data_IF_517005818506
#
_entry.id   IF_517005818506
#
_cell.length_a   1.000
_cell.length_b   1.000
_cell.length_c   1.000
_cell.angle_alpha   90.00
_cell.angle_beta   90.00
_cell.angle_gamma   90.00
#
_symmetry.space_group_name_H-M   'P 1'
#
loop_
_entity.id
_entity.type
_entity.pdbx_description
1 polymer ?
#
# COMPACT_ATOMS: atom_id res chain seq x y z
N UNK A 1 22.64 -0.04 26.17
CA UNK A 1 22.05 -0.30 25.07
C UNK A 1 20.51 0.54 25.16
N UNK A 2 20.66 2.06 24.49
CA UNK A 2 19.71 2.95 24.30
C UNK A 2 18.90 2.20 23.22
N UNK A 3 17.28 1.90 23.63
CA UNK A 3 16.43 1.68 22.56
C UNK A 3 16.43 3.29 21.65
N UNK A 4 16.35 3.41 20.84
CA UNK A 4 15.81 4.46 20.42
C UNK A 4 14.65 5.25 20.77
N UNK A 5 14.26 6.38 20.69
CA UNK A 5 13.05 6.86 21.89
C UNK A 5 11.92 6.96 20.42
N UNK A 6 10.69 6.43 20.89
CA UNK A 6 9.78 5.85 20.56
C UNK A 6 9.01 7.48 19.44
N UNK A 7 9.04 6.85 18.03
CA UNK A 7 8.43 8.56 17.58
C UNK A 7 7.36 9.03 18.52
N UNK A 8 6.87 10.35 18.77
CA UNK A 8 5.92 10.72 18.94
C UNK A 8 4.54 10.55 17.89
N UNK A 9 3.18 9.78 17.90
CA UNK A 9 1.77 9.49 17.70
C UNK A 9 2.44 10.59 16.22
N UNK A 10 2.27 11.62 16.39
CA UNK A 10 2.34 12.99 15.17
C UNK A 10 3.23 12.28 14.27
N UNK A 11 4.26 12.43 14.23
CA UNK A 11 5.73 12.01 14.21
C UNK A 11 5.19 10.55 12.58
N UNK A 12 4.46 9.49 13.64
CA UNK A 12 4.22 7.95 13.40
C UNK A 12 3.36 8.72 12.30
N UNK A 13 2.35 9.30 12.39
CA UNK A 13 1.05 9.31 11.58
C UNK A 13 1.09 10.28 10.23
N UNK A 14 2.57 11.13 10.06
CA UNK A 14 3.26 11.58 9.44
C UNK A 14 3.89 10.69 8.72
N UNK A 15 4.32 9.51 8.96
CA UNK A 15 4.78 8.31 8.24
C UNK A 15 4.07 7.66 7.74
N UNK A 16 2.92 7.13 8.36
CA UNK A 16 1.69 6.67 7.24
C UNK A 16 1.89 7.37 6.32
N UNK A 17 1.07 8.29 6.70
CA UNK A 17 0.42 9.43 5.56
C UNK A 17 1.85 9.36 4.05
N UNK A 18 3.12 9.49 4.26
CA UNK A 18 3.91 9.31 3.38
C UNK A 18 4.16 8.29 2.89
N UNK A 19 4.11 7.29 3.48
CA UNK A 19 4.28 5.87 3.08
C UNK A 19 3.01 5.30 1.90
N UNK A 20 1.70 5.98 2.36
CA UNK A 20 0.83 6.05 1.62
C UNK A 20 0.75 6.59 0.29
N UNK A 21 1.32 7.76 0.39
CA UNK A 21 1.58 8.51 -0.92
C UNK A 21 2.55 7.76 -1.82
N UNK A 22 3.54 7.47 -1.05
CA UNK A 22 4.48 6.47 -1.81
C UNK A 22 4.12 5.23 -2.85
N UNK A 23 2.82 4.46 -2.21
CA UNK A 23 2.29 3.24 -2.71
C UNK A 23 0.78 3.58 -3.54
N UNK A 24 0.51 4.82 -3.40
CA UNK A 24 -0.48 5.44 -4.13
C UNK A 24 -0.24 5.51 -5.52
N UNK A 25 1.50 6.16 -5.21
CA UNK A 25 2.21 6.44 -6.97
C UNK A 25 2.54 5.32 -7.42
N UNK A 26 3.13 4.46 -7.01
CA UNK A 26 3.63 2.50 -7.03
C UNK A 26 2.14 2.22 -7.76
N UNK A 27 0.66 2.08 -7.18
CA UNK A 27 -0.07 1.65 -7.96
C UNK A 27 -1.02 2.23 -9.34
N UNK A 28 -0.48 3.56 -8.87
CA UNK A 28 -1.10 4.49 -10.10
C UNK A 28 0.41 4.33 -11.74
N UNK A 29 1.39 4.27 -11.62
CA UNK A 29 2.50 4.07 -11.93
C UNK A 29 2.02 2.84 -12.76
N UNK A 30 1.83 1.88 -11.89
CA UNK A 30 1.81 0.04 -12.25
C UNK A 30 0.24 0.38 -13.67
N UNK A 31 -0.72 0.50 -12.93
CA UNK A 31 -2.14 0.77 -13.87
C UNK A 31 -1.55 1.50 -15.25
N UNK A 32 -0.86 2.62 -15.28
CA UNK A 32 -0.50 3.30 -16.58
C UNK A 32 0.27 2.61 -17.01
N UNK A 33 1.42 1.83 -16.44
CA UNK A 33 2.20 1.09 -17.91
C UNK A 33 2.23 -0.30 -17.44
N UNK A 34 2.71 -1.21 -18.20
CA UNK A 34 3.00 -2.42 -18.58
C UNK A 34 3.96 -2.53 -17.07
N UNK A 35 3.49 -3.75 -16.58
CA UNK A 35 4.16 -3.63 -15.21
C UNK A 35 4.41 -5.52 -15.00
N UNK A 36 5.52 -5.79 -14.99
CA UNK A 36 5.73 -7.24 -14.83
C UNK A 36 5.01 -7.87 -13.35
N UNK A 37 4.72 -9.16 -13.48
CA UNK A 37 3.88 -9.72 -12.57
C UNK A 37 4.66 -9.93 -11.18
N UNK A 38 6.08 -10.06 -11.38
CA UNK A 38 6.60 -9.97 -10.21
C UNK A 38 7.07 -8.87 -9.07
N UNK A 39 6.82 -7.85 -9.82
CA UNK A 39 6.85 -6.26 -9.35
C UNK A 39 5.49 -6.13 -8.83
N UNK A 40 4.12 -6.46 -9.66
CA UNK A 40 3.01 -6.62 -8.96
C UNK A 40 2.28 -7.52 -7.70
N UNK A 41 3.30 -8.97 -8.00
CA UNK A 41 3.32 -9.58 -6.96
C UNK A 41 3.89 -8.83 -5.47
N UNK A 42 4.74 -8.10 -5.46
CA UNK A 42 5.73 -7.19 -4.08
C UNK A 42 4.97 -7.06 -4.05
N UNK A 43 4.43 -5.36 -4.99
CA UNK A 43 3.78 -4.46 -4.66
C UNK A 43 2.51 -4.81 -3.73
N UNK A 44 1.50 -5.90 -3.88
CA UNK A 44 0.60 -6.96 -3.20
C UNK A 44 1.02 -6.87 -2.01
N UNK A 45 1.89 -7.87 -1.79
CA UNK A 45 2.34 -8.33 -0.45
C UNK A 45 2.98 -6.85 0.52
N UNK A 46 3.83 -5.86 -0.34
CA UNK A 46 3.66 -4.54 0.47
C UNK A 46 1.93 -4.18 0.96
N UNK A 47 1.47 -3.99 -0.14
CA UNK A 47 0.09 -3.53 0.50
C UNK A 47 -0.61 -4.13 1.46
N UNK A 48 -0.58 -5.21 1.36
CA UNK A 48 -1.11 -6.09 2.80
C UNK A 48 -0.42 -5.91 3.75
N UNK A 49 0.65 -5.99 4.42
CA UNK A 49 1.70 -5.54 5.62
C UNK A 49 1.80 -4.06 5.69
N UNK A 50 1.07 -3.54 5.21
CA UNK A 50 0.85 -2.08 5.31
C UNK A 50 -0.86 -1.82 5.77
N UNK A 51 -1.46 -2.22 4.91
CA UNK A 51 -2.59 -2.45 5.46
C UNK A 51 -3.07 -2.98 7.13
N UNK A 52 -2.14 -4.26 7.16
CA UNK A 52 -1.86 -4.64 8.85
C UNK A 52 -1.01 -3.65 9.60
N UNK A 53 -0.26 -2.81 9.34
CA UNK A 53 0.32 -2.08 10.02
C UNK A 53 -0.32 -0.58 11.00
N UNK A 54 -1.38 -0.45 9.37
CA UNK A 54 -2.36 0.79 9.57
C UNK A 54 -3.50 0.13 10.74
N UNK A 55 -4.03 -0.97 10.67
CA UNK A 55 -4.92 -1.70 11.63
C UNK A 55 -4.06 -1.78 13.07
N UNK A 56 -3.01 -2.23 13.38
CA UNK A 56 -2.52 -2.30 14.24
C UNK A 56 -2.19 -1.10 14.82
N UNK A 57 -2.08 0.36 14.05
CA UNK A 57 -1.75 1.57 14.91
C UNK A 57 -3.01 2.09 14.76
N UNK A 58 -3.95 1.89 13.98
CA UNK A 58 -5.45 2.42 13.96
C UNK A 58 -5.67 3.67 15.29
N UNK A 59 -5.64 3.60 16.37
CA UNK A 59 -5.84 4.37 17.40
C UNK A 59 -4.93 6.12 16.95
N UNK A 60 -3.40 6.07 16.79
CA UNK A 60 -3.04 7.00 16.42
C UNK A 60 -3.86 7.66 14.84
N UNK A 61 -4.60 7.68 14.28
CA UNK A 61 -5.44 8.22 13.18
C UNK A 61 -6.47 8.79 13.60
N UNK A 62 -6.98 9.92 12.84
CA UNK A 62 -7.93 10.70 13.01
C UNK A 62 -9.67 9.51 12.74
N UNK A 63 -10.63 9.34 13.12
CA UNK A 63 -11.84 8.24 12.23
C UNK A 63 -11.83 8.59 11.27
N UNK A 64 -12.15 9.34 10.60
CA UNK A 64 -12.57 9.97 8.77
C UNK A 64 -10.86 9.58 8.08
N UNK A 65 -9.69 9.67 8.81
CA UNK A 65 -9.06 9.70 7.72
C UNK A 65 -8.76 8.43 7.49
N UNK A 66 -8.47 8.12 8.96
CA UNK A 66 -8.30 5.97 8.93
C UNK A 66 -9.69 5.39 7.79
N UNK A 67 -10.66 6.13 7.74
CA UNK A 67 -11.64 5.40 6.96
C UNK A 67 -11.57 5.55 5.21
N UNK A 68 -11.07 6.68 5.20
CA UNK A 68 -10.80 7.06 4.07
C UNK A 68 -9.27 5.92 3.43
N UNK A 69 -8.36 6.12 4.24
CA UNK A 69 -7.39 5.49 3.90
C UNK A 69 -7.55 3.49 3.62
N UNK A 70 -8.43 3.21 4.77
CA UNK A 70 -8.95 1.60 4.61
C UNK A 70 -9.74 1.38 3.60
N UNK A 71 -10.19 2.76 2.53
CA UNK A 71 -10.92 2.35 1.72
C UNK A 71 -10.28 2.30 0.43
N UNK A 72 -9.13 3.60 0.25
CA UNK A 72 -8.02 3.64 -0.66
C UNK A 72 -7.06 2.37 -0.75
N UNK A 73 -6.71 2.32 0.63
CA UNK A 73 -6.36 0.61 0.32
C UNK A 73 -6.52 -0.12 -0.41
N UNK A 74 -8.17 -0.47 0.40
CA UNK A 74 -9.00 -1.56 -0.59
C UNK A 74 -9.11 -1.67 -2.08
N UNK A 75 -9.39 -0.64 -2.26
CA UNK A 75 -9.10 0.10 -3.92
C UNK A 75 -7.69 -0.32 -4.66
N UNK A 76 -6.68 0.17 -3.74
CA UNK A 76 -5.23 -0.33 -4.27
C UNK A 76 -5.19 -1.30 -4.24
N UNK A 77 -5.22 -2.50 -3.58
CA UNK A 77 -5.39 -3.96 -3.55
C UNK A 77 -6.22 -4.73 -4.63
N UNK A 78 -7.04 -4.26 -4.99
CA UNK A 78 -8.34 -4.80 -6.21
C UNK A 78 -7.55 -4.50 -7.70
N UNK A 79 -6.56 -3.12 -7.26
CA UNK A 79 -6.48 -2.44 -8.73
C UNK A 79 -5.39 -3.54 -9.35
N UNK A 80 -4.07 -3.63 -8.12
CA UNK A 80 -2.58 -4.38 -7.76
C UNK A 80 -2.85 -5.68 -8.83
N UNK A 81 -4.70 -6.23 -7.88
CA UNK A 81 -5.05 -8.08 -8.27
C UNK A 81 -5.27 -8.01 -9.57
N UNK A 82 -6.07 -6.99 -10.12
CA UNK A 82 -6.56 -6.94 -11.38
C UNK A 82 -5.40 -6.44 -12.25
N UNK A 83 -4.30 -5.99 -12.58
CA UNK A 83 -3.06 -6.04 -12.97
C UNK A 83 -2.47 -6.65 -13.46
N UNK A 84 -2.19 -7.43 -12.00
CA UNK A 84 -1.64 -8.79 -11.94
C UNK A 84 -2.23 -10.09 -12.78
N UNK A 85 -3.28 -10.20 -12.99
CA UNK A 85 -3.70 -11.11 -13.92
C UNK A 85 -4.09 -10.86 -15.36
N UNK A 86 -3.99 -9.59 -15.69
CA UNK A 86 -3.84 -8.97 -17.05
C UNK A 86 -2.00 -9.47 -17.49
N UNK A 87 -1.44 -9.11 -16.49
CA UNK A 87 0.11 -9.08 -16.56
C UNK A 87 0.00 -10.92 -17.07
N UNK A 88 -0.26 -11.80 -16.03
CA UNK A 88 -0.18 -13.37 -16.16
C UNK A 88 -0.83 -13.48 -17.90
N UNK A 89 -1.85 -13.42 -18.08
CA UNK A 89 -2.38 -13.15 -19.38
C UNK A 89 -2.44 -13.13 -20.63
N UNK A 90 -1.40 -12.09 -20.49
CA UNK A 90 -0.44 -11.51 -21.47
C UNK A 90 1.12 -12.55 -21.82
N UNK A 91 1.41 -12.88 -20.97
CA UNK A 91 2.75 -13.66 -20.39
C UNK A 91 2.45 -15.07 -21.10
N UNK A 92 0.95 -15.51 -21.10
CA UNK A 92 1.17 -16.88 -21.06
C UNK A 92 0.44 -16.92 -22.67
N UNK A 93 0.32 -15.46 -23.61
CA UNK A 93 -0.28 -15.77 -24.86
C UNK A 93 0.87 -15.45 -25.92
N UNK A 94 2.35 -15.15 -25.27
CA UNK A 94 3.52 -14.68 -25.71
C UNK A 94 4.02 -15.54 -26.53
#
# INVERSE_FOLDING_TARGET
>A
MSQPPIPPAHELLEAFRLHFHQYHRAVDEAVSNPTDEVVLSRLHDDLQGYTALVAEHSPIFPPEELSVLQQNLALMLNDVRVQYQQALDASHHG
#
